data_IF_574246545164
#
_entry.id   IF_574246545164
#
_cell.length_a   1.000
_cell.length_b   1.000
_cell.length_c   1.000
_cell.angle_alpha   90.00
_cell.angle_beta   90.00
_cell.angle_gamma   90.00
#
_symmetry.space_group_name_H-M   'P 1'
#
loop_
_entity.id
_entity.type
_entity.pdbx_description
1 polymer ?
#
# COMPACT_ATOMS: atom_id res chain seq x y z
N UNK A 1 27.03 -74.52 2.98
CA UNK A 1 25.68 -74.22 2.88
C UNK A 1 25.44 -73.61 3.59
N UNK A 2 24.54 -72.42 2.90
CA UNK A 2 23.97 -71.42 3.17
C UNK A 2 23.19 -71.14 4.70
N UNK A 3 23.26 -70.23 5.42
CA UNK A 3 21.90 -69.21 5.70
C UNK A 3 22.35 -68.29 6.88
N UNK A 4 22.05 -66.80 5.84
CA UNK A 4 21.45 -65.85 6.74
C UNK A 4 22.10 -64.82 7.72
N UNK A 5 23.10 -64.07 7.71
CA UNK A 5 23.23 -62.97 8.24
C UNK A 5 21.86 -61.81 8.55
N UNK A 6 21.64 -61.53 8.52
CA UNK A 6 20.53 -60.29 9.40
C UNK A 6 21.12 -58.80 9.54
N UNK A 7 21.39 -57.96 8.18
CA UNK A 7 21.45 -56.61 8.55
C UNK A 7 20.14 -55.63 8.97
N UNK A 8 20.50 -55.21 9.98
CA UNK A 8 19.35 -53.73 10.36
C UNK A 8 20.27 -52.77 9.69
N UNK A 9 19.90 -52.48 8.34
CA UNK A 9 19.80 -50.83 8.35
C UNK A 9 18.72 -49.89 8.66
N UNK A 10 19.88 -48.92 9.54
CA UNK A 10 19.29 -47.82 9.51
C UNK A 10 19.07 -46.91 8.76
N UNK A 11 17.80 -46.53 7.97
CA UNK A 11 17.65 -45.47 7.32
C UNK A 11 17.46 -44.38 8.02
N UNK A 12 18.39 -43.69 7.58
CA UNK A 12 18.55 -42.00 7.85
C UNK A 12 17.86 -41.58 6.95
N UNK A 13 16.39 -41.25 7.34
CA UNK A 13 15.46 -40.68 6.36
C UNK A 13 15.89 -39.15 6.29
N UNK A 14 16.67 -38.49 5.45
CA UNK A 14 16.69 -36.94 5.47
C UNK A 14 16.09 -36.55 5.24
N UNK A 15 15.31 -35.48 5.72
CA UNK A 15 14.33 -34.98 6.14
C UNK A 15 14.82 -33.58 4.96
N UNK A 16 14.15 -33.83 3.35
CA UNK A 16 14.43 -32.63 2.97
C UNK A 16 13.81 -30.93 3.31
N UNK A 17 14.63 -30.47 4.78
CA UNK A 17 13.50 -29.35 4.90
C UNK A 17 13.74 -28.23 3.36
N UNK A 18 12.10 -28.61 3.09
CA UNK A 18 11.77 -27.49 1.92
C UNK A 18 12.03 -25.97 2.48
N UNK A 19 13.24 -25.32 2.15
CA UNK A 19 13.08 -23.70 3.05
C UNK A 19 12.32 -23.26 1.72
N UNK A 20 11.36 -22.34 2.04
CA UNK A 20 10.81 -21.02 1.65
C UNK A 20 11.63 -20.24 0.74
N UNK A 21 12.00 -20.64 -0.36
CA UNK A 21 12.32 -19.96 -1.30
C UNK A 21 11.60 -18.53 -1.78
N UNK A 22 11.98 -17.55 -0.67
CA UNK A 22 11.49 -16.27 -0.13
C UNK A 22 11.69 -15.53 -2.34
N UNK A 23 10.66 -16.00 -3.05
CA UNK A 23 10.86 -14.97 -4.09
C UNK A 23 10.97 -13.80 -3.91
N UNK A 24 11.91 -13.31 -3.97
CA UNK A 24 12.17 -11.42 -4.21
C UNK A 24 11.26 -10.81 -5.12
N UNK A 25 9.84 -10.67 -5.48
CA UNK A 25 9.33 -10.51 -6.26
C UNK A 25 10.15 -9.04 -6.88
N UNK A 26 10.76 -8.95 -8.33
CA UNK A 26 11.19 -7.61 -8.66
C UNK A 26 10.15 -6.74 -8.83
N UNK A 27 9.98 -5.53 -8.63
CA UNK A 27 9.22 -4.55 -8.79
C UNK A 27 9.52 -4.18 -10.19
N UNK A 28 8.77 -3.96 -11.10
CA UNK A 28 9.15 -3.30 -12.66
C UNK A 28 9.23 -1.72 -12.13
N UNK A 29 10.46 -1.28 -12.79
CA UNK A 29 10.68 0.11 -12.35
C UNK A 29 9.55 1.04 -13.34
N UNK A 30 9.06 2.39 -13.46
CA UNK A 30 8.16 3.30 -13.98
C UNK A 30 8.83 4.10 -14.37
N UNK A 31 8.91 4.03 -15.74
CA UNK A 31 9.44 5.88 -16.68
C UNK A 31 8.22 6.58 -15.93
N UNK A 32 8.77 7.39 -14.89
CA UNK A 32 7.56 8.65 -14.70
C UNK A 32 8.11 9.73 -15.29
N UNK A 33 7.27 10.92 -14.80
CA UNK A 33 7.98 12.03 -15.42
C UNK A 33 8.55 12.60 -14.04
N UNK A 34 9.79 13.38 -14.22
CA UNK A 34 10.82 13.85 -13.27
C UNK A 34 10.07 14.85 -12.07
N UNK A 35 8.45 15.35 -12.32
CA UNK A 35 7.98 15.61 -11.45
C UNK A 35 7.15 15.14 -10.55
N UNK A 36 7.09 13.55 -10.88
CA UNK A 36 6.49 12.58 -10.39
C UNK A 36 7.10 12.09 -9.04
N UNK A 37 8.56 12.34 -9.70
CA UNK A 37 9.15 11.41 -8.22
C UNK A 37 9.44 11.97 -6.70
N UNK A 38 10.12 11.38 -6.22
CA UNK A 38 9.81 12.24 -4.52
C UNK A 38 11.04 13.35 -4.40
N UNK A 39 10.50 14.49 -4.09
CA UNK A 39 10.90 15.45 -3.55
C UNK A 39 10.69 15.81 -2.47
N UNK A 40 12.07 16.39 -1.30
CA UNK A 40 12.51 17.20 -0.28
C UNK A 40 11.89 18.69 -0.71
N UNK A 41 11.03 18.99 -0.13
CA UNK A 41 10.58 20.42 -0.30
C UNK A 41 10.52 21.25 1.45
N UNK A 42 10.52 22.34 1.47
CA UNK A 42 10.56 23.15 2.56
C UNK A 42 8.79 23.50 3.02
N UNK A 43 8.50 23.07 4.25
CA UNK A 43 7.35 23.39 4.84
C UNK A 43 7.50 24.24 6.20
N UNK A 44 6.16 24.92 6.12
CA UNK A 44 5.76 25.91 7.05
C UNK A 44 6.47 26.11 8.71
N UNK A 45 6.75 26.06 8.89
CA UNK A 45 7.93 26.65 10.52
C UNK A 45 6.93 25.99 11.93
N UNK A 46 7.63 25.41 12.43
CA UNK A 46 6.46 24.61 13.43
C UNK A 46 5.41 23.16 12.91
N UNK A 47 5.47 22.94 11.98
CA UNK A 47 5.13 21.89 11.51
C UNK A 47 5.38 20.30 12.19
N UNK A 48 4.35 19.51 12.63
CA UNK A 48 5.04 18.60 13.17
C UNK A 48 5.58 17.15 12.07
N UNK A 49 6.99 17.07 12.39
CA UNK A 49 7.45 15.75 11.88
C UNK A 49 6.84 14.48 11.99
N UNK A 50 7.20 13.90 11.15
CA UNK A 50 6.47 12.46 11.22
C UNK A 50 5.37 12.43 11.22
N UNK A 51 4.30 12.93 10.30
CA UNK A 51 3.26 13.06 9.72
C UNK A 51 2.83 12.63 8.61
N UNK A 52 1.51 12.34 7.81
CA UNK A 52 1.33 12.11 6.64
C UNK A 52 0.26 13.37 6.10
N UNK A 53 0.47 13.87 5.29
CA UNK A 53 -0.82 14.80 5.12
C UNK A 53 -0.50 14.37 3.34
N UNK A 54 -1.94 14.45 3.18
CA UNK A 54 -2.38 14.18 1.90
C UNK A 54 -3.36 15.47 1.24
N UNK A 55 -3.12 16.06 0.70
CA UNK A 55 -3.49 17.48 -0.34
C UNK A 55 -3.96 17.12 -1.38
N UNK A 56 -5.47 16.96 -1.86
CA UNK A 56 -5.70 16.27 -2.90
C UNK A 56 -5.91 17.61 -4.29
N UNK A 57 -5.64 18.49 -3.91
CA UNK A 57 -5.57 19.69 -5.18
C UNK A 57 -4.09 19.74 -5.29
N UNK A 58 -3.73 19.54 -4.70
CA UNK A 58 -1.86 19.08 -5.40
C UNK A 58 -1.49 17.56 -5.89
N UNK A 59 -2.42 16.99 -5.88
CA UNK A 59 -2.19 15.06 -5.99
C UNK A 59 -0.70 15.21 -5.28
N UNK A 60 -0.83 14.97 -4.09
CA UNK A 60 0.67 15.29 -3.19
C UNK A 60 0.28 14.89 -2.19
N UNK A 61 1.17 13.78 -1.51
CA UNK A 61 1.06 13.37 0.01
C UNK A 61 2.58 14.18 0.50
N UNK A 62 2.61 14.48 1.50
CA UNK A 62 3.63 15.45 2.19
C UNK A 62 4.34 13.78 3.14
N UNK A 63 5.43 13.50 3.52
CA UNK A 63 5.77 12.62 4.97
C UNK A 63 6.54 13.90 5.75
N UNK A 64 5.87 14.33 6.68
CA UNK A 64 6.98 15.67 7.18
C UNK A 64 7.91 15.12 7.88
N UNK A 65 9.05 15.98 7.84
CA UNK A 65 10.59 15.36 8.85
C UNK A 65 10.81 16.25 9.79
N UNK A 66 11.71 16.61 10.55
CA UNK A 66 12.33 17.37 11.01
C UNK A 66 13.08 18.84 10.31
N UNK A 67 13.25 19.76 10.76
CA UNK A 67 13.67 21.02 10.22
C UNK A 67 12.79 21.45 9.17
N UNK A 68 11.39 21.91 9.57
CA UNK A 68 10.69 22.07 8.18
C UNK A 68 10.70 21.46 7.42
N UNK A 69 11.01 19.99 6.99
CA UNK A 69 11.13 19.69 5.71
C UNK A 69 9.97 18.36 5.15
N UNK A 70 9.96 18.33 4.36
CA UNK A 70 8.28 16.93 3.86
C UNK A 70 9.41 16.24 2.65
N UNK A 71 9.25 14.75 2.66
CA UNK A 71 9.23 14.06 0.97
C UNK A 71 8.33 14.20 0.74
N UNK A 72 7.74 15.46 -0.78
CA UNK A 72 6.77 15.08 -1.28
C UNK A 72 6.52 14.13 -2.38
N UNK A 73 5.44 13.38 -2.17
CA UNK A 73 5.26 12.41 -3.08
C UNK A 73 4.25 12.81 -3.99
N UNK A 74 4.08 12.53 -5.67
CA UNK A 74 2.89 12.71 -6.15
C UNK A 74 2.11 11.34 -6.26
N UNK A 75 0.87 11.52 -5.91
CA UNK A 75 -0.51 10.82 -5.50
C UNK A 75 -1.52 10.83 -6.31
N UNK A 76 -2.03 9.41 -6.94
CA UNK A 76 -3.45 9.03 -8.01
C UNK A 76 -4.25 9.45 -6.06
N UNK A 77 -5.58 10.11 -6.83
CA UNK A 77 -6.64 10.80 -5.52
C UNK A 77 -7.94 9.86 -5.37
N UNK A 78 -8.85 10.30 -4.79
CA UNK A 78 -10.35 9.63 -5.13
C UNK A 78 -10.99 11.13 -6.04
N UNK A 79 -11.80 9.87 -6.81
CA UNK A 79 -12.50 11.33 -7.50
C UNK A 79 -13.62 11.77 -6.50
N UNK A 80 -14.05 12.59 -7.32
CA UNK A 80 -15.32 13.81 -6.43
C UNK A 80 -16.17 12.80 -6.20
N UNK A 81 -16.39 13.25 -4.53
CA UNK A 81 -17.92 12.37 -4.01
C UNK A 81 -17.38 11.12 -3.29
N UNK A 82 -16.11 10.38 -3.31
CA UNK A 82 -15.47 9.19 -2.64
C UNK A 82 -14.36 9.60 -1.79
N UNK A 83 -13.76 10.68 -2.16
CA UNK A 83 -13.12 11.41 -0.97
C UNK A 83 -13.61 11.46 0.05
N UNK A 84 -12.60 11.45 1.23
CA UNK A 84 -13.19 11.50 2.96
C UNK A 84 -12.21 12.66 3.49
N UNK A 85 -12.15 13.31 3.73
CA UNK A 85 -11.67 14.43 4.18
C UNK A 85 -11.28 13.88 6.31
N UNK A 86 -10.63 14.04 7.19
CA UNK A 86 -10.25 14.18 8.21
C UNK A 86 -9.04 13.84 8.47
N UNK A 87 -9.03 13.14 9.85
CA UNK A 87 -7.92 12.76 10.69
C UNK A 87 -8.10 11.71 11.16
N UNK A 88 -7.19 10.91 10.72
CA UNK A 88 -6.63 8.93 10.66
C UNK A 88 -5.63 9.21 11.43
N UNK A 89 -5.16 7.87 11.66
CA UNK A 89 -3.66 7.08 11.91
C UNK A 89 -3.84 5.83 11.22
N UNK A 90 -2.43 5.44 10.99
CA UNK A 90 -2.24 3.74 10.71
C UNK A 90 -2.13 3.00 11.60
N UNK A 91 -3.16 2.54 11.33
CA UNK A 91 -3.87 1.40 12.56
C UNK A 91 -3.10 0.04 11.92
N UNK A 92 -3.08 0.00 10.32
CA UNK A 92 -2.42 -1.35 10.20
C UNK A 92 -1.87 -0.91 8.80
N UNK A 93 -1.02 -2.44 8.53
CA UNK A 93 0.25 -2.57 8.14
C UNK A 93 0.29 -3.60 6.77
N UNK A 94 -0.02 -3.62 5.56
CA UNK A 94 0.79 -4.87 4.91
C UNK A 94 1.22 -4.93 3.57
N UNK A 95 1.93 -6.47 3.48
CA UNK A 95 2.89 -6.72 2.00
C UNK A 95 2.41 -7.34 1.18
N UNK A 96 2.11 -6.89 -0.03
CA UNK A 96 1.10 -8.01 -0.83
C UNK A 96 0.27 -8.27 -0.37
N UNK A 97 -0.96 -6.94 0.16
CA UNK A 97 -2.24 -6.82 0.63
C UNK A 97 -3.16 -7.79 -0.26
N UNK A 98 -4.11 -8.99 0.06
CA UNK A 98 -5.21 -9.17 -0.32
C UNK A 98 -6.23 -8.08 -0.50
N UNK A 99 -7.35 -7.88 -1.90
CA UNK A 99 -8.18 -6.80 -1.75
C UNK A 99 -9.58 -7.64 -2.69
N UNK A 100 -10.53 -6.65 -1.64
CA UNK A 100 -11.89 -7.18 -2.24
C UNK A 100 -12.33 -5.26 -1.91
N UNK A 101 -13.35 -5.60 -3.33
CA UNK A 101 -14.17 -4.19 -3.69
C UNK A 101 -15.07 -4.54 -2.10
N UNK A 102 -15.14 -3.00 -2.01
CA UNK A 102 -15.97 -2.17 -1.03
C UNK A 102 -17.58 -2.58 -1.37
N UNK A 103 -18.48 -2.90 -0.49
CA UNK A 103 -19.79 -2.97 -0.96
C UNK A 103 -21.02 -1.73 -1.92
N UNK A 104 -19.51 -0.52 -1.17
CA UNK A 104 -20.11 0.57 -1.88
C UNK A 104 -19.54 1.02 -3.46
N UNK A 105 -18.63 0.18 -3.98
CA UNK A 105 -17.61 -0.42 -5.27
C UNK A 105 -18.62 -1.56 -5.83
N UNK A 106 -19.30 -2.54 -5.53
CA UNK A 106 -19.58 -3.34 -5.99
C UNK A 106 -21.45 -3.07 -5.94
N UNK A 107 -22.21 -2.09 -5.32
CA UNK A 107 -23.57 -1.31 -5.51
C UNK A 107 -23.25 -0.34 -7.20
N UNK A 108 -22.11 0.59 -6.94
CA UNK A 108 -22.49 1.42 -8.11
C UNK A 108 -21.75 0.83 -9.57
N UNK A 109 -20.63 -0.29 -9.39
CA UNK A 109 -19.88 -0.45 -10.88
C UNK A 109 -20.34 -1.90 -10.65
N UNK A 110 -21.42 -2.87 -10.48
CA UNK A 110 -21.38 -4.52 -10.44
C UNK A 110 -20.60 -4.66 -11.27
N UNK A 111 -20.87 -4.68 -12.59
CA UNK A 111 -20.12 -5.60 -13.72
C UNK A 111 -18.84 -5.22 -13.69
N UNK A 112 -18.02 -4.01 -13.50
CA UNK A 112 -16.76 -3.98 -12.98
C UNK A 112 -16.16 -4.65 -11.41
N UNK A 113 -16.80 -4.65 -10.71
CA UNK A 113 -16.34 -4.85 -9.53
C UNK A 113 -16.54 -6.52 -8.81
N UNK A 114 -18.10 -6.95 -9.54
CA UNK A 114 -18.90 -7.96 -9.62
C UNK A 114 -17.93 -9.30 -9.38
N UNK A 115 -16.86 -9.53 -10.67
CA UNK A 115 -16.07 -10.31 -10.51
C UNK A 115 -14.77 -10.62 -9.21
N UNK A 116 -14.93 -9.71 -8.77
CA UNK A 116 -13.94 -9.60 -7.35
C UNK A 116 -14.40 -9.61 -6.28
N UNK A 117 -15.74 -10.13 -6.07
CA UNK A 117 -16.39 -9.59 -4.91
C UNK A 117 -16.26 -10.62 -4.03
N UNK A 118 -15.43 -11.83 -3.74
CA UNK A 118 -14.40 -13.14 -3.11
C UNK A 118 -13.39 -12.64 -3.14
N UNK A 119 -12.61 -10.99 -3.37
CA UNK A 119 -11.09 -10.98 -3.18
C UNK A 119 -10.52 -11.26 -4.69
N UNK A 120 -9.58 -10.60 -4.29
CA UNK A 120 -8.05 -11.04 -5.13
C UNK A 120 -7.05 -10.68 -4.16
N UNK A 121 -6.12 -11.94 -4.75
CA UNK A 121 -4.56 -12.31 -3.64
C UNK A 121 -3.93 -11.69 -4.08
N UNK A 122 -2.76 -10.78 -3.00
CA UNK A 122 -1.93 -9.86 -3.13
C UNK A 122 -1.02 -10.11 -4.32
N UNK A 123 -0.89 -9.46 -5.43
CA UNK A 123 0.36 -9.21 -6.39
C UNK A 123 0.51 -8.30 -7.57
N UNK A 124 1.31 -8.09 -8.10
CA UNK A 124 1.36 -7.36 -9.59
C UNK A 124 0.08 -6.47 -9.54
N UNK A 125 -0.67 -7.46 -10.28
CA UNK A 125 -2.11 -7.05 -10.73
C UNK A 125 -3.25 -6.56 -9.54
N UNK A 126 -3.13 -6.70 -8.42
CA UNK A 126 -3.92 -6.34 -7.85
C UNK A 126 -3.71 -4.36 -7.55
N UNK A 127 -4.86 -4.12 -7.25
CA UNK A 127 -5.18 -2.41 -7.03
C UNK A 127 -4.70 -1.98 -6.11
N UNK A 128 -4.39 -2.57 -5.09
CA UNK A 128 -3.49 -2.17 -4.18
C UNK A 128 -2.21 -2.35 -4.15
N UNK A 129 -1.56 -2.86 -5.09
CA UNK A 129 0.01 -2.77 -5.35
C UNK A 129 0.22 -3.40 -4.52
N UNK A 130 2.14 -3.31 -4.11
CA UNK A 130 2.95 -4.30 -3.56
C UNK A 130 2.83 -3.81 -1.74
N UNK A 131 2.64 -2.41 -1.22
CA UNK A 131 2.21 -2.08 0.34
C UNK A 131 0.59 -1.21 0.27
N UNK A 132 0.19 -1.74 1.13
CA UNK A 132 -0.82 -0.46 2.14
C UNK A 132 -0.58 -0.21 3.40
N UNK A 133 -0.91 0.57 3.75
CA UNK A 133 -1.48 1.63 4.78
C UNK A 133 -2.72 2.13 4.94
N UNK A 134 -3.34 1.13 6.36
CA UNK A 134 -4.54 1.02 6.51
C UNK A 134 -4.74 2.27 7.68
N UNK A 135 -5.80 3.20 6.96
CA UNK A 135 -6.15 4.67 7.67
C UNK A 135 -7.41 4.10 9.02
N UNK A 136 -6.91 4.32 10.19
CA UNK A 136 -8.17 3.88 11.34
C UNK A 136 -8.63 5.36 11.85
N UNK A 137 -9.62 5.15 12.01
CA UNK A 137 -10.35 6.26 13.58
C UNK A 137 -10.72 5.71 14.33
N UNK A 138 -10.20 6.80 16.28
CA UNK A 138 -10.56 6.37 16.76
C UNK A 138 -12.30 6.23 17.09
N UNK A 139 -12.44 5.26 17.96
CA UNK A 139 -14.23 4.65 17.64
C UNK A 139 -14.85 4.25 16.63
N UNK A 140 -14.00 4.32 15.19
CA UNK A 140 -14.36 3.75 14.39
C UNK A 140 -13.88 2.32 14.13
N UNK A 141 -12.29 2.54 14.16
CA UNK A 141 -11.14 1.08 13.73
C UNK A 141 -11.24 1.60 12.03
N UNK A 142 -11.09 0.65 11.45
CA UNK A 142 -11.22 0.64 9.72
C UNK A 142 -11.98 1.59 8.96
N UNK A 143 -12.11 2.43 8.29
CA UNK A 143 -12.06 3.74 7.58
C UNK A 143 -12.36 3.06 5.93
N UNK A 144 -11.99 1.52 6.00
CA UNK A 144 -11.52 1.81 4.24
C UNK A 144 -10.70 2.55 2.94
N UNK A 145 -10.09 3.55 3.58
CA UNK A 145 -9.22 4.40 3.02
C UNK A 145 -8.00 4.00 3.69
N UNK A 146 -7.35 4.28 2.53
CA UNK A 146 -5.55 3.54 2.37
C UNK A 146 -4.40 4.13 1.28
N UNK A 147 -3.61 4.49 1.92
CA UNK A 147 -2.65 4.82 1.24
C UNK A 147 -1.76 3.65 0.93
N UNK A 148 -1.67 3.21 -0.61
CA UNK A 148 -1.14 2.07 -1.15
C UNK A 148 -0.63 2.38 -2.54
N UNK A 149 -0.07 1.22 -2.86
CA UNK A 149 0.45 1.23 -4.28
C UNK A 149 -0.36 0.93 -5.52
N UNK A 150 -0.09 0.96 -6.78
CA UNK A 150 -0.94 0.66 -7.99
C UNK A 150 -0.33 -0.56 -8.86
N UNK A 151 -1.53 -1.18 -9.30
CA UNK A 151 -1.44 -2.15 -10.66
C UNK A 151 -1.10 -1.24 -12.16
N UNK A 152 -1.86 0.43 -11.82
CA UNK A 152 -1.66 1.22 -12.97
C UNK A 152 -0.92 2.45 -12.62
N UNK A 153 0.42 2.72 -12.99
CA UNK A 153 0.91 4.06 -12.44
C UNK A 153 0.74 5.04 -13.07
N UNK A 154 -0.26 4.54 -14.37
CA UNK A 154 -1.27 5.80 -15.35
C UNK A 154 -1.80 6.90 -14.45
N UNK A 155 -2.01 5.75 -13.08
CA UNK A 155 -3.10 6.84 -12.59
C UNK A 155 -3.24 7.59 -11.34
N UNK A 156 -1.50 7.86 -11.50
CA UNK A 156 -0.60 9.14 -10.51
C UNK A 156 -0.79 10.39 -11.06
N UNK A 157 -1.46 11.10 -10.05
CA UNK A 157 -1.55 12.76 -10.59
C UNK A 157 -2.91 12.98 -11.14
N UNK A 158 -3.96 12.14 -10.76
CA UNK A 158 -5.47 11.69 -11.35
C UNK A 158 -6.23 11.53 -10.26
N UNK A 159 -7.43 11.70 -10.47
CA UNK A 159 -8.59 11.76 -9.20
C UNK A 159 -9.65 10.66 -9.93
N UNK A 160 -9.20 9.21 -9.47
CA UNK A 160 -9.78 7.92 -10.48
C UNK A 160 -10.01 7.28 -9.74
N UNK A 161 -9.29 7.36 -8.01
CA UNK A 161 -9.59 6.14 -7.12
C UNK A 161 -11.17 5.98 -6.14
N UNK A 162 -11.31 5.51 -5.43
CA UNK A 162 -12.51 5.21 -4.54
C UNK A 162 -12.37 5.67 -3.24
N UNK A 163 -11.32 6.82 -3.38
CA UNK A 163 -10.78 7.38 -2.16
C UNK A 163 -9.71 7.12 -1.68
N UNK A 164 -8.64 6.57 -1.84
CA UNK A 164 -7.82 6.34 -1.30
C UNK A 164 -6.50 7.18 -2.12
N UNK A 165 -5.35 7.27 -1.20
CA UNK A 165 -4.07 7.85 -1.83
C UNK A 165 -3.61 6.53 -2.81
N UNK A 166 -3.04 7.25 -3.70
CA UNK A 166 -2.15 5.86 -4.78
C UNK A 166 -0.76 6.15 -5.08
N UNK A 167 0.44 5.44 -4.98
CA UNK A 167 1.99 5.60 -5.47
C UNK A 167 1.87 4.73 -6.45
N UNK A 168 3.36 4.70 -6.72
CA UNK A 168 3.88 3.73 -7.47
C UNK A 168 4.07 2.99 -6.86
N UNK A 169 4.42 1.54 -7.14
CA UNK A 169 5.28 0.27 -6.31
C UNK A 169 6.31 0.76 -5.66
N UNK A 170 7.42 1.33 -6.42
CA UNK A 170 8.64 1.43 -5.61
C UNK A 170 8.49 2.33 -4.64
N UNK A 171 7.82 3.75 -4.48
CA UNK A 171 7.60 4.66 -3.98
C UNK A 171 6.81 4.37 -2.25
N UNK A 172 5.22 3.47 -2.84
CA UNK A 172 5.14 2.82 -1.17
C UNK A 172 5.75 2.21 -0.98
N UNK A 173 6.58 1.03 -1.46
CA UNK A 173 7.67 0.00 -0.26
C UNK A 173 8.47 1.14 0.28
N UNK A 174 9.46 2.32 -0.21
CA UNK A 174 10.37 2.96 0.57
C UNK A 174 9.64 3.50 1.71
N UNK A 175 8.08 4.12 1.17
CA UNK A 175 7.26 4.91 2.05
C UNK A 175 6.58 3.40 3.37
N UNK A 176 6.53 2.41 3.31
CA UNK A 176 5.63 1.53 3.97
C UNK A 176 6.81 1.14 5.05
N UNK A 177 8.41 1.36 4.46
CA UNK A 177 9.42 1.14 5.49
C UNK A 177 9.63 2.38 6.25
N UNK A 178 9.51 3.65 5.79
CA UNK A 178 9.60 4.56 6.91
C UNK A 178 8.43 5.74 8.28
N UNK A 179 7.48 4.25 7.96
CA UNK A 179 6.37 4.72 8.64
C UNK A 179 5.50 3.91 9.37
N UNK A 180 6.09 4.18 10.56
CA UNK A 180 5.83 3.32 11.98
C UNK A 180 4.03 3.40 11.61
N UNK A 181 3.56 2.45 12.47
CA UNK A 181 2.00 2.25 13.07
C UNK A 181 1.85 3.76 13.94
N UNK A 182 0.24 3.93 14.05
CA UNK A 182 0.12 4.73 14.94
C UNK A 182 0.68 6.29 14.19
N UNK A 183 1.29 6.63 13.49
CA UNK A 183 1.33 7.96 12.43
C UNK A 183 0.28 8.61 12.23
N UNK A 184 0.46 9.51 13.00
CA UNK A 184 -0.74 10.67 12.19
C UNK A 184 -1.01 10.65 10.88
N UNK A 185 -2.26 10.80 10.37
CA UNK A 185 -2.49 11.04 9.14
C UNK A 185 -3.63 12.40 8.55
N UNK A 186 -3.57 12.68 7.95
CA UNK A 186 -4.83 14.22 7.74
C UNK A 186 -4.57 13.91 5.80
N UNK A 187 -5.95 13.67 5.74
CA UNK A 187 -6.50 14.05 4.74
C UNK A 187 -7.36 15.29 4.52
N UNK A 188 -6.43 16.24 3.73
CA UNK A 188 -7.29 17.55 3.78
C UNK A 188 -8.42 17.72 2.46
N UNK A 189 -9.44 18.65 2.88
CA UNK A 189 -10.64 18.62 1.78
C UNK A 189 -10.16 18.57 0.18
N UNK A 190 -11.04 17.45 -0.71
CA UNK A 190 -10.67 17.86 -2.04
C UNK A 190 -11.47 18.97 -2.29
N UNK A 191 -11.12 20.10 -2.96
CA UNK A 191 -11.18 21.27 -3.63
C UNK A 191 -10.66 21.09 -5.15
N UNK A 192 -12.09 20.49 -6.23
CA UNK A 192 -12.04 20.39 -7.01
C UNK A 192 -11.87 21.35 -8.34
#
# INVERSE_FOLDING_TARGET
MNRRKFLLAAGAAGALTSQPVSAHVVLPKYDLPPEYLPQVVSIPEGSAPYEIHVVPSQFALFWTQPDNTAIRYTVGIGRPGLYEAGEFYVGAKKEWPSWTPTPGMLRREPKKYGPFRNGMPGGLSNPLGARALYLFQPGRGDTFLRVHGTNDPSTIGRAVSNGCARLVNDQIVQFYDMVPLDTRVILYPATF
#
